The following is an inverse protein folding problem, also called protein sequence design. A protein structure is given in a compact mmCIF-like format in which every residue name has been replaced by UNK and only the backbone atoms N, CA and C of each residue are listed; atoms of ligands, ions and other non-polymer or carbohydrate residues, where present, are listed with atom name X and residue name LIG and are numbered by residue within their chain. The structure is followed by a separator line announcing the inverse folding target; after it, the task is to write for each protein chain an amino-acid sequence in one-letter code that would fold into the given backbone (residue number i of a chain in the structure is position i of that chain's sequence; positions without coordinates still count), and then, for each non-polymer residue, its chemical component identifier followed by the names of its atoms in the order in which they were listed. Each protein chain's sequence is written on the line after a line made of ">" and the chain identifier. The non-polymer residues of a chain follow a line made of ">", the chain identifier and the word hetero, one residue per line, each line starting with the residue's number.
data_IF_862654901413
#
_entry.id   IF_862654901413
#
_cell.length_a   1.000
_cell.length_b   1.000
_cell.length_c   1.000
_cell.angle_alpha   90.00
_cell.angle_beta   90.00
_cell.angle_gamma   90.00
#
_symmetry.space_group_name_H-M   'P 1'
#
loop_
_entity.id
_entity.type
_entity.pdbx_description
1 polymer ?
#
# COMPACT_ATOMS: atom_id res chain seq x y z
N UNK A 1 -2.85 -7.46 12.83
CA UNK A 1 -2.74 -6.49 11.57
C UNK A 1 -1.45 -7.23 10.56
N UNK A 2 -1.70 -7.09 9.63
CA UNK A 2 -0.77 -7.49 8.43
C UNK A 2 0.85 -6.45 8.51
N UNK A 3 1.75 -6.90 8.92
CA UNK A 3 3.03 -5.96 8.37
C UNK A 3 3.29 -6.05 6.78
N UNK A 4 4.04 -4.58 6.53
CA UNK A 4 3.88 -4.80 5.37
C UNK A 4 5.74 -3.79 4.89
N UNK A 5 5.64 -4.24 3.83
CA UNK A 5 7.26 -2.96 3.67
C UNK A 5 6.76 -2.71 1.79
N UNK A 6 8.06 -1.76 1.19
CA UNK A 6 7.85 -1.58 0.36
C UNK A 6 8.99 -2.61 -0.14
N UNK A 7 8.56 -2.92 -1.45
CA UNK A 7 8.94 -4.21 -2.24
C UNK A 7 9.33 -3.86 -3.92
N UNK A 8 8.47 -2.09 -4.27
CA UNK A 8 9.39 -1.62 -5.46
C UNK A 8 9.65 -0.32 -5.37
N UNK A 9 10.72 0.11 -5.71
CA UNK A 9 10.91 1.15 -5.61
C UNK A 9 9.95 2.57 -7.03
N UNK A 10 10.72 3.82 -6.73
CA UNK A 10 9.94 4.82 -6.99
C UNK A 10 9.69 5.03 -8.21
N UNK A 11 10.74 4.70 -9.10
CA UNK A 11 11.42 4.81 -10.15
C UNK A 11 10.56 3.16 -10.98
N UNK A 12 10.73 2.41 -10.30
CA UNK A 12 9.53 1.17 -11.00
C UNK A 12 8.21 1.77 -10.52
N UNK A 13 7.69 2.19 -9.48
CA UNK A 13 6.25 2.50 -9.37
C UNK A 13 5.84 3.51 -10.52
N UNK A 14 7.30 4.57 -10.98
CA UNK A 14 6.13 5.80 -12.13
C UNK A 14 6.57 5.05 -13.58
N UNK A 15 7.91 3.97 -13.69
CA UNK A 15 7.37 3.49 -14.90
C UNK A 15 6.56 2.40 -15.21
N UNK A 16 5.57 1.94 -13.99
CA UNK A 16 4.29 0.76 -14.21
C UNK A 16 3.22 1.90 -14.72
N UNK A 17 3.05 3.22 -14.30
CA UNK A 17 2.22 4.42 -14.26
C UNK A 17 1.96 4.87 -15.72
N UNK A 18 2.92 5.04 -16.50
CA UNK A 18 3.07 5.64 -17.08
C UNK A 18 2.51 6.07 -18.31
N UNK A 19 1.46 6.67 -19.23
CA UNK A 19 0.83 6.84 -19.99
C UNK A 19 -0.49 5.82 -19.85
N UNK A 20 -0.55 5.97 -18.67
CA UNK A 20 -2.03 5.05 -17.93
C UNK A 20 -3.46 6.29 -17.00
N UNK A 21 -4.21 6.00 -17.00
CA UNK A 21 -5.27 6.42 -16.22
C UNK A 21 -5.23 6.08 -14.80
N UNK A 22 -4.95 7.02 -13.78
CA UNK A 22 -4.20 6.21 -12.69
C UNK A 22 -4.90 6.22 -11.25
N UNK A 23 -5.82 5.26 -10.57
CA UNK A 23 -6.57 5.77 -9.36
C UNK A 23 -5.46 4.96 -8.03
N UNK A 24 -5.50 6.19 -7.18
CA UNK A 24 -4.48 6.23 -5.93
C UNK A 24 -5.68 5.45 -4.62
N UNK A 25 -4.93 4.17 -4.03
CA UNK A 25 -5.51 3.84 -2.68
C UNK A 25 -4.56 3.24 -1.89
N UNK A 26 -5.37 3.49 -1.05
CA UNK A 26 -4.63 3.27 0.33
C UNK A 26 -5.24 2.60 1.48
N UNK A 27 -5.10 2.15 2.90
CA UNK A 27 -5.45 1.78 3.71
C UNK A 27 -4.76 2.39 4.67
N UNK A 28 -5.96 2.80 5.72
CA UNK A 28 -5.41 3.67 6.87
C UNK A 28 -5.35 2.59 8.21
N UNK A 29 -4.90 1.69 7.79
CA UNK A 29 -4.62 0.80 8.98
C UNK A 29 -3.31 0.53 8.69
N UNK A 30 -3.11 -0.95 8.43
CA UNK A 30 -1.99 -1.72 8.40
C UNK A 30 -0.73 -1.12 7.47
N UNK A 31 -1.08 -0.49 6.35
CA UNK A 31 0.01 0.91 5.97
C UNK A 31 0.61 1.52 6.28
N UNK A 32 -0.86 2.16 6.75
CA UNK A 32 -0.44 3.60 7.84
C UNK A 32 0.77 3.12 8.98
N UNK A 33 0.12 2.23 9.36
CA UNK A 33 0.78 1.69 10.76
C UNK A 33 2.21 1.01 10.67
N UNK A 34 2.44 0.69 9.71
CA UNK A 34 3.66 0.00 9.18
C UNK A 34 4.67 1.28 8.34
N UNK A 35 4.29 2.39 8.24
CA UNK A 35 4.63 3.87 7.88
C UNK A 35 4.95 3.50 5.92
N UNK A 36 4.40 2.79 5.40
CA UNK A 36 4.22 2.73 4.04
C UNK A 36 3.15 3.05 3.27
N UNK A 37 2.17 3.58 3.88
CA UNK A 37 0.77 4.57 2.96
C UNK A 37 0.00 5.08 4.47
N UNK A 38 -1.29 4.81 3.88
CA UNK A 38 -2.18 6.14 4.96
C UNK A 38 -2.40 6.88 3.99
N UNK A 39 -3.16 7.65 4.39
CA UNK A 39 -4.26 8.91 3.48
C UNK A 39 -2.68 10.05 3.74
N UNK A 40 -2.01 10.62 4.13
CA UNK A 40 -1.11 11.83 4.29
C UNK A 40 0.15 10.70 3.50
N UNK A 41 0.73 10.04 2.92
CA UNK A 41 1.34 9.14 2.83
C UNK A 41 1.10 9.24 1.35
N UNK A 42 -0.02 9.21 0.77
CA UNK A 42 -0.98 8.82 -0.65
C UNK A 42 -0.55 9.84 -0.98
N UNK A 43 -1.03 10.99 -0.08
CA UNK A 43 -1.51 12.35 -0.83
C UNK A 43 0.02 12.97 -1.18
N UNK A 44 1.10 12.66 -0.64
CA UNK A 44 2.45 12.95 -0.65
C UNK A 44 2.91 12.49 -1.69
N UNK A 45 2.74 11.13 -2.22
CA UNK A 45 2.73 10.47 -3.27
C UNK A 45 2.21 11.02 -4.76
N UNK A 46 1.15 11.67 -4.29
CA UNK A 46 0.07 12.00 -5.34
C UNK A 46 0.76 12.95 -5.94
N UNK A 47 1.14 14.29 -5.26
CA UNK A 47 1.82 15.81 -5.62
C UNK A 47 3.12 15.15 -6.18
N UNK A 48 3.79 13.89 -6.11
CA UNK A 48 5.58 13.48 -6.59
C UNK A 48 4.62 12.70 -8.08
N UNK A 49 3.73 11.93 -7.64
CA UNK A 49 3.35 10.83 -9.55
C UNK A 49 2.99 12.48 -10.40
N UNK A 50 2.39 13.51 -9.86
CA UNK A 50 1.48 14.48 -10.65
C UNK A 50 2.77 15.41 -11.35
N UNK A 51 3.58 15.65 -10.53
CA UNK A 51 5.09 16.15 -11.19
C UNK A 51 5.71 15.59 -12.15
N UNK A 52 5.64 14.47 -11.95
CA UNK A 52 6.15 13.11 -13.03
C UNK A 52 5.72 13.22 -14.35
N UNK A 53 4.31 13.72 -14.05
CA UNK A 53 3.42 13.38 -15.60
C UNK A 53 2.64 12.55 -15.36
N UNK A 54 1.77 11.91 -14.43
CA UNK A 54 1.36 10.70 -14.06
C UNK A 54 -0.19 11.54 -13.87
N UNK A 55 -1.22 10.35 -14.83
CA UNK A 55 -2.60 11.42 -15.07
C UNK A 55 -3.48 10.80 -13.62
N UNK A 56 -3.83 11.10 -12.98
CA UNK A 56 -4.62 10.46 -11.31
C UNK A 56 -5.53 11.03 -11.70
N UNK A 57 -6.70 10.23 -11.70
CA UNK A 57 -7.68 10.49 -12.00
C UNK A 57 -8.69 10.23 -10.85
N UNK A 58 -8.93 9.92 -9.61
CA UNK A 58 -9.23 9.53 -8.34
C UNK A 58 -8.06 9.40 -7.44
N UNK A 59 -8.57 9.31 -5.71
CA UNK A 59 -7.54 9.16 -4.83
C UNK A 59 -8.67 8.49 -3.91
N UNK A 60 -8.30 7.63 -3.40
CA UNK A 60 -9.45 6.93 -1.96
C UNK A 60 -8.50 6.74 -1.07
N UNK A 61 -9.10 6.06 -0.29
CA UNK A 61 -8.69 5.45 1.11
C UNK A 61 -9.99 4.52 1.86
N UNK A 62 -9.12 4.17 3.08
CA UNK A 62 -10.30 3.41 4.17
C UNK A 62 -9.61 2.85 5.37
N UNK A 63 -10.29 2.82 6.51
CA UNK A 63 -9.82 2.18 7.52
C UNK A 63 -9.66 0.52 7.53
N UNK A 64 -10.08 0.01 6.76
CA UNK A 64 -9.98 -1.47 6.56
C UNK A 64 -10.24 -1.92 5.20
N UNK A 65 -9.56 -1.69 3.97
CA UNK A 65 -9.27 -2.45 2.91
C UNK A 65 -9.53 -3.73 2.58
N UNK A 66 -9.64 -4.90 3.69
CA UNK A 66 -9.54 -5.82 3.60
C UNK A 66 -10.89 -6.36 4.07
N UNK A 67 -11.92 -5.54 3.98
CA UNK A 67 -13.65 -4.99 4.26
C UNK A 67 -14.20 -4.44 2.66
N UNK A 68 -14.53 -5.98 1.96
CA UNK A 68 -14.90 -5.04 0.54
C UNK A 68 -16.26 -4.25 0.52
N UNK A 69 -17.13 -4.16 1.66
CA UNK A 69 -18.09 -3.11 1.78
C UNK A 69 -17.58 -1.46 1.93
N UNK A 70 -15.95 -1.42 2.76
CA UNK A 70 -15.33 -0.24 2.68
C UNK A 70 -14.39 0.18 1.38
N UNK A 71 -14.26 -0.76 0.55
CA UNK A 71 -13.31 -0.46 -0.76
C UNK A 71 -14.74 -0.15 -1.85
N UNK A 72 -15.68 -0.66 -2.20
CA UNK A 72 -16.68 -0.49 -3.47
C UNK A 72 -17.58 0.96 -3.02
N UNK A 73 -17.38 1.85 -4.17
CA UNK A 73 -17.64 3.04 -4.35
C UNK A 73 -16.81 4.06 -3.81
N UNK A 74 -15.58 4.12 -3.80
CA UNK A 74 -14.87 5.04 -3.03
C UNK A 74 -14.33 5.29 -4.29
N UNK A 75 -13.76 5.20 -5.16
CA UNK A 75 -12.88 5.24 -6.50
C UNK A 75 -13.89 5.78 -7.33
N UNK A 76 -14.21 6.65 -8.43
CA UNK A 76 -14.57 7.41 -9.17
C UNK A 76 -14.24 7.53 -10.53
N UNK A 77 -14.46 7.60 -12.01
CA UNK A 77 -13.66 7.97 -12.76
C UNK A 77 -13.79 6.70 -13.57
N UNK A 78 -12.92 7.01 -15.03
CA UNK A 78 -12.65 5.96 -15.62
C UNK A 78 -11.34 5.90 -15.86
N UNK A 79 -10.26 5.69 -14.57
CA UNK A 79 -9.06 4.77 -14.21
C UNK A 79 -9.19 3.55 -14.91
N UNK A 80 -8.01 3.36 -15.16
CA UNK A 80 -7.85 1.77 -16.09
C UNK A 80 -6.71 1.08 -15.53
N UNK A 81 -5.96 1.35 -14.02
CA UNK A 81 -5.21 0.53 -13.11
C UNK A 81 -5.11 1.70 -11.92
N UNK A 82 -4.89 1.02 -11.18
CA UNK A 82 -5.00 1.36 -9.30
C UNK A 82 -3.56 0.86 -8.36
N UNK A 83 -3.29 2.01 -8.36
CA UNK A 83 -1.77 1.67 -7.38
C UNK A 83 -2.70 1.57 -5.91
N UNK A 84 -2.14 0.53 -5.17
CA UNK A 84 -2.81 -0.20 -4.24
C UNK A 84 -1.55 -0.14 -2.73
N UNK A 85 -1.31 1.09 -2.21
CA UNK A 85 -0.68 0.97 -0.95
C UNK A 85 -1.13 0.50 0.25
N UNK A 86 -1.44 -1.04 -0.10
CA UNK A 86 -2.27 -1.71 1.20
C UNK A 86 -1.54 -2.94 1.24
N UNK A 87 -2.07 -3.73 2.06
CA UNK A 87 -1.15 -5.36 1.92
C UNK A 87 -1.95 -6.01 0.45
N UNK A 88 -1.86 -7.25 0.63
CA UNK A 88 -2.15 -8.00 -0.71
C UNK A 88 -3.56 -8.73 -0.02
N UNK A 89 -3.90 -8.68 0.82
CA UNK A 89 -5.57 -9.17 1.31
C UNK A 89 -6.24 -7.58 1.21
N UNK A 90 -5.55 -6.31 1.02
CA UNK A 90 -6.22 -5.10 0.70
C UNK A 90 -6.48 -4.97 -0.91
N UNK A 91 -5.46 -5.11 -1.45
CA UNK A 91 -5.13 -4.89 -2.95
C UNK A 91 -6.46 -5.96 -3.48
N UNK A 92 -6.45 -7.45 -3.17
CA UNK A 92 -7.08 -8.33 -3.59
C UNK A 92 -8.53 -8.10 -3.56
N UNK A 93 -9.04 -7.16 -2.49
CA UNK A 93 -10.32 -6.41 -2.32
C UNK A 93 -10.61 -5.27 -3.26
N UNK A 94 -9.64 -4.35 -3.39
CA UNK A 94 -9.46 -3.56 -4.61
C UNK A 94 -9.79 -4.12 -6.53
N UNK A 95 -9.03 -5.13 -6.55
CA UNK A 95 -9.11 -5.79 -7.83
C UNK A 95 -10.44 -6.34 -7.94
N UNK A 96 -10.92 -7.08 -6.70
CA UNK A 96 -12.63 -7.77 -6.85
C UNK A 96 -13.59 -6.31 -6.96
N UNK A 97 -12.87 -5.29 -6.51
CA UNK A 97 -14.22 -4.47 -6.74
C UNK A 97 -14.11 -3.67 -8.09
N UNK A 98 -13.14 -2.94 -8.87
CA UNK A 98 -13.26 -2.00 -9.47
C UNK A 98 -12.94 -3.04 -10.45
N UNK A 99 -12.22 -4.46 -10.76
CA UNK A 99 -12.35 -5.07 -12.26
C UNK A 99 -10.81 -4.64 -12.77
N UNK A 100 -10.14 -3.66 -12.48
CA UNK A 100 -9.43 -3.12 -13.36
C UNK A 100 -7.73 -3.59 -12.49
N UNK A 101 -6.80 -3.08 -13.72
CA UNK A 101 -4.97 -3.57 -13.61
C UNK A 101 -5.10 -2.75 -11.94
N UNK A 102 -4.51 -3.47 -11.21
CA UNK A 102 -3.80 -3.53 -9.42
C UNK A 102 -2.21 -3.42 -9.65
N UNK A 103 -1.76 -2.45 -9.20
CA UNK A 103 -0.36 -2.60 -9.12
C UNK A 103 -0.01 -2.48 -7.62
N UNK A 104 0.40 -3.59 -7.50
CA UNK A 104 1.21 -4.23 -5.80
C UNK A 104 2.32 -3.33 -5.20
N UNK A 105 3.22 -2.11 -5.03
CA UNK A 105 4.30 -2.07 -4.89
C UNK A 105 4.67 -2.44 -3.13
N UNK A 106 3.61 -2.56 -2.17
CA UNK A 106 3.93 -3.19 -0.97
C UNK A 106 4.11 -4.68 -1.04
N UNK A 107 4.54 -5.52 -0.21
CA UNK A 107 4.71 -6.50 0.14
C UNK A 107 4.09 -7.39 1.31
N UNK A 108 2.85 -8.13 1.69
CA UNK A 108 2.83 -8.67 3.13
C UNK A 108 4.31 -9.42 3.67
N UNK A 109 4.37 -9.24 4.65
CA UNK A 109 5.28 -10.06 5.14
C UNK A 109 4.83 -10.68 5.88
N UNK A 110 3.53 -10.66 6.90
CA UNK A 110 3.10 -11.46 8.04
C UNK A 110 2.24 -10.80 8.94
N UNK A 111 1.28 -11.94 9.61
CA UNK A 111 0.97 -11.52 10.73
C UNK A 111 1.70 -10.51 11.69
N UNK A 112 0.90 -9.46 12.58
CA UNK A 112 1.87 -8.96 13.75
C UNK A 112 1.42 -8.10 13.96
N UNK A 113 1.52 -7.04 15.21
CA UNK A 113 1.04 -5.85 15.68
C UNK A 113 1.96 -4.73 16.30
N UNK A 114 1.56 -3.81 17.08
CA UNK A 114 2.43 -2.61 17.19
C UNK A 114 3.01 -2.72 18.75
N UNK A 115 4.32 -2.83 19.07
CA UNK A 115 4.60 -2.97 20.42
C UNK A 115 4.79 -1.72 21.20
N UNK A 116 4.68 -1.21 22.68
CA UNK A 116 4.47 -0.39 23.25
C UNK A 116 4.89 1.06 22.40
N UNK A 117 6.05 0.97 21.86
CA UNK A 117 6.70 2.16 21.50
C UNK A 117 6.00 2.31 20.35
N UNK A 118 4.86 1.57 19.26
CA UNK A 118 4.58 1.84 18.11
C UNK A 118 5.27 0.97 17.08
N UNK A 119 6.20 0.35 17.18
CA UNK A 119 7.29 -0.17 16.22
C UNK A 119 6.22 -1.44 16.05
N UNK A 120 6.00 -1.83 14.44
CA UNK A 120 5.90 -3.06 14.01
C UNK A 120 6.41 -4.31 14.27
N UNK A 121 5.73 -5.02 14.84
CA UNK A 121 6.30 -6.71 15.35
C UNK A 121 5.37 -7.52 13.90
N UNK A 122 6.78 -8.50 13.67
CA UNK A 122 6.19 -9.53 12.70
C UNK A 122 5.98 -11.01 13.14
N UNK A 123 5.43 -11.98 13.01
CA UNK A 123 5.55 -12.95 13.29
C UNK A 123 6.66 -13.72 12.45
N UNK A 124 7.71 -14.57 13.31
CA UNK A 124 9.29 -14.71 12.81
C UNK A 124 9.12 -16.33 12.12
N UNK A 125 7.60 -16.80 13.22
CA UNK A 125 7.10 -18.55 12.02
C UNK A 125 7.71 -19.40 13.25
N UNK A 126 8.61 -18.75 14.42
CA UNK A 126 9.06 -20.17 15.60
C UNK A 126 8.14 -19.41 17.06
N UNK A 127 6.78 -19.00 16.72
CA UNK A 127 6.08 -18.64 17.87
C UNK A 127 6.72 -17.53 18.49
N UNK A 128 7.81 -16.68 17.90
CA UNK A 128 8.44 -15.64 18.59
C UNK A 128 7.93 -14.38 17.36
N UNK A 129 8.26 -12.33 18.04
CA UNK A 129 7.86 -11.57 16.97
C UNK A 129 9.54 -10.76 16.79
N UNK A 130 9.57 -10.29 15.63
CA UNK A 130 10.93 -9.80 15.42
C UNK A 130 10.20 -8.15 14.83
N UNK A 131 11.13 -7.31 14.90
CA UNK A 131 11.13 -6.02 14.24
C UNK A 131 10.38 -6.10 12.68
N UNK A 132 9.40 -5.40 11.92
CA UNK A 132 9.43 -5.28 10.52
C UNK A 132 10.62 -4.58 10.25
N UNK A 133 11.66 -3.79 10.68
CA UNK A 133 12.95 -3.22 9.88
C UNK A 133 13.65 -4.44 9.56
N UNK A 134 13.93 -5.51 10.90
CA UNK A 134 14.85 -6.59 10.65
C UNK A 134 14.56 -7.70 9.52
N UNK A 135 12.97 -8.21 9.56
CA UNK A 135 12.26 -8.79 8.87
C UNK A 135 12.36 -8.31 7.27
N UNK A 136 12.27 -7.12 7.31
CA UNK A 136 12.47 -6.09 5.86
C UNK A 136 13.59 -6.55 5.18
N UNK A 137 14.78 -6.28 6.20
CA UNK A 137 16.17 -5.86 5.57
C UNK A 137 16.33 -7.62 4.90
N UNK A 138 16.33 -8.81 5.71
CA UNK A 138 16.52 -10.23 5.28
C UNK A 138 15.46 -9.98 4.01
N UNK A 139 14.40 -9.88 3.84
CA UNK A 139 13.56 -10.58 2.49
C UNK A 139 14.25 -9.07 1.33
N UNK A 140 15.08 -7.74 1.51
CA UNK A 140 15.51 -7.02 0.76
C UNK A 140 14.43 -6.42 0.52
N UNK A 141 13.07 -6.01 1.27
CA UNK A 141 12.32 -4.96 0.99
C UNK A 141 12.83 -3.99 1.99
N UNK A 142 12.45 -2.61 1.99
CA UNK A 142 12.29 -1.40 2.35
C UNK A 142 11.40 -1.02 3.18
N UNK A 143 11.44 -0.43 4.01
CA UNK A 143 10.71 0.15 5.32
C UNK A 143 10.71 2.11 5.00
N UNK A 144 9.52 3.22 5.55
CA UNK A 144 9.07 3.78 5.41
C UNK A 144 8.39 4.48 3.96
N UNK A 145 8.24 5.52 3.90
CA UNK A 145 6.81 5.71 2.70
C UNK A 145 7.56 5.81 1.74
N UNK A 146 7.17 6.75 0.22
CA UNK A 146 8.03 6.85 -1.05
C UNK A 146 8.49 7.95 -0.82
N UNK A 147 7.70 9.06 -0.29
CA UNK A 147 8.33 10.26 0.02
C UNK A 147 8.01 11.22 1.51
#
# INVERSE_FOLDING_TARGET
>A
MMVVARGMDYDDVLDSLKGRKVALWTCNTCARLCGVGGSDALCRLADRLEADGIDIISIGHTSASCIMSKVSGRLSGDFDVVLSLTCDIGSRCVRDSYGVDVIEPLRTIGPGFLDADGRPMVADGDGGYIPSDDAASSLGLTVGPYV
#
